data_IF_549004955157
#
_entry.id   IF_549004955157
#
_cell.length_a   1.000
_cell.length_b   1.000
_cell.length_c   1.000
_cell.angle_alpha   90.00
_cell.angle_beta   90.00
_cell.angle_gamma   90.00
#
_symmetry.space_group_name_H-M   'P 1'
#
loop_
_entity.id
_entity.type
_entity.pdbx_description
1 polymer ?
#
# COMPACT_ATOMS: atom_id res chain seq x y z
N UNK A 1 22.90 11.88 -85.96
CA UNK A 1 23.77 13.17 -85.80
C UNK A 1 23.30 13.56 -84.30
N UNK A 2 24.21 13.42 -83.59
CA UNK A 2 24.48 14.49 -82.11
C UNK A 2 22.80 14.27 -80.83
N UNK A 3 23.34 13.64 -80.03
CA UNK A 3 24.24 14.30 -79.26
C UNK A 3 22.67 14.49 -77.47
N UNK A 4 23.03 13.60 -76.72
CA UNK A 4 23.95 13.58 -75.50
C UNK A 4 22.67 14.46 -74.50
N UNK A 5 22.55 14.59 -73.11
CA UNK A 5 22.90 14.68 -72.11
C UNK A 5 22.47 13.86 -71.21
N UNK A 6 22.59 13.23 -69.93
CA UNK A 6 22.91 13.03 -68.79
C UNK A 6 22.44 14.02 -67.91
N UNK A 7 21.79 14.11 -66.75
CA UNK A 7 22.43 14.02 -65.77
C UNK A 7 21.14 13.74 -64.69
N UNK A 8 22.02 12.36 -63.65
CA UNK A 8 21.60 12.47 -62.35
C UNK A 8 21.50 13.55 -61.61
N UNK A 9 20.70 13.59 -60.55
CA UNK A 9 20.61 13.91 -59.53
C UNK A 9 20.14 13.20 -58.24
N UNK A 10 20.82 12.90 -57.71
CA UNK A 10 21.14 12.62 -56.10
C UNK A 10 20.51 13.53 -55.21
N UNK A 11 20.06 13.43 -54.59
CA UNK A 11 19.67 14.16 -53.11
C UNK A 11 17.82 14.13 -52.84
N UNK A 12 17.38 13.91 -51.31
CA UNK A 12 19.01 14.20 -50.31
C UNK A 12 17.79 13.03 -48.92
N UNK A 13 18.52 12.39 -48.71
CA UNK A 13 18.54 11.42 -47.46
C UNK A 13 17.92 12.89 -46.53
N UNK A 14 16.72 12.71 -46.25
CA UNK A 14 16.74 13.78 -44.98
C UNK A 14 16.32 12.52 -44.12
N UNK A 15 17.36 12.03 -43.32
CA UNK A 15 17.46 11.85 -41.60
C UNK A 15 16.58 12.48 -40.50
N UNK A 16 15.36 11.50 -40.20
CA UNK A 16 14.36 11.89 -39.57
C UNK A 16 15.46 11.01 -38.33
N UNK A 17 16.31 11.16 -37.49
CA UNK A 17 17.15 11.13 -36.65
C UNK A 17 16.48 12.35 -35.44
N UNK A 18 15.19 12.02 -34.79
CA UNK A 18 14.78 12.87 -33.58
C UNK A 18 13.38 12.57 -32.83
N UNK A 19 13.08 11.36 -33.12
CA UNK A 19 11.88 11.30 -32.48
C UNK A 19 11.52 9.94 -31.32
N UNK A 20 12.74 8.74 -31.43
CA UNK A 20 12.41 8.54 -30.83
C UNK A 20 13.05 8.28 -29.07
N UNK A 21 13.83 9.15 -29.14
CA UNK A 21 14.25 9.33 -27.67
C UNK A 21 13.19 10.30 -26.62
N UNK A 22 12.74 11.13 -26.70
CA UNK A 22 11.37 11.44 -26.36
C UNK A 22 10.73 10.75 -25.58
N UNK A 23 10.20 9.79 -26.48
CA UNK A 23 9.04 8.53 -25.92
C UNK A 23 9.59 7.90 -24.76
N UNK A 24 11.05 7.54 -24.41
CA UNK A 24 11.38 6.53 -23.91
C UNK A 24 12.06 7.34 -22.79
N UNK A 25 11.96 8.78 -21.97
CA UNK A 25 11.96 9.45 -21.16
C UNK A 25 10.80 9.40 -20.76
N UNK A 26 9.36 9.71 -21.26
CA UNK A 26 8.33 9.75 -20.43
C UNK A 26 7.63 8.46 -20.22
N UNK A 27 7.83 7.34 -20.47
CA UNK A 27 7.53 5.91 -20.36
C UNK A 27 8.67 5.38 -18.96
N UNK A 28 9.85 6.11 -18.94
CA UNK A 28 10.52 5.63 -17.73
C UNK A 28 10.64 6.21 -16.16
N UNK A 29 9.58 7.53 -16.70
CA UNK A 29 9.09 8.40 -15.38
C UNK A 29 8.03 8.02 -15.40
N UNK A 30 6.78 7.89 -15.88
CA UNK A 30 5.61 7.26 -15.70
C UNK A 30 5.45 6.24 -15.09
N UNK A 31 6.89 4.94 -15.53
CA UNK A 31 6.63 3.83 -14.38
C UNK A 31 7.51 3.99 -13.07
N UNK A 32 8.41 5.12 -13.12
CA UNK A 32 9.29 5.54 -11.82
C UNK A 32 7.71 6.17 -10.90
N UNK A 33 6.70 7.01 -11.28
CA UNK A 33 5.87 7.63 -10.85
C UNK A 33 5.12 6.64 -10.18
N UNK A 34 4.72 5.12 -11.20
CA UNK A 34 3.76 4.51 -10.76
C UNK A 34 4.50 3.23 -9.43
N UNK A 35 5.62 3.51 -9.40
CA UNK A 35 6.95 3.13 -8.42
C UNK A 35 6.90 3.24 -7.13
N UNK A 36 6.08 4.89 -6.99
CA UNK A 36 5.77 5.80 -5.90
C UNK A 36 5.15 5.60 -4.83
N UNK A 37 4.15 4.77 -4.89
CA UNK A 37 2.97 4.22 -3.55
C UNK A 37 3.91 3.39 -3.15
N UNK A 38 4.65 3.58 -2.28
CA UNK A 38 5.25 2.53 -1.18
C UNK A 38 4.35 1.65 -0.35
N UNK A 39 4.12 0.75 -0.28
CA UNK A 39 3.00 0.26 0.82
C UNK A 39 3.31 0.63 1.75
N UNK A 40 2.52 0.54 2.78
CA UNK A 40 2.32 0.94 4.15
C UNK A 40 1.72 -0.38 4.90
N UNK A 41 2.74 -0.50 5.90
CA UNK A 41 2.34 -1.69 7.03
C UNK A 41 1.95 -0.90 8.75
N UNK A 42 0.62 -0.82 8.81
CA UNK A 42 0.10 -0.78 10.30
C UNK A 42 0.05 -1.95 10.87
N UNK A 43 1.02 -2.02 12.11
CA UNK A 43 1.23 -2.90 12.66
C UNK A 43 0.68 -2.79 14.19
N UNK A 44 0.13 -3.68 15.06
CA UNK A 44 -0.73 -3.58 16.05
C UNK A 44 -0.17 -4.85 17.29
N UNK A 45 -0.26 -4.60 18.56
CA UNK A 45 -0.01 -5.37 18.88
C UNK A 45 -0.89 -4.99 20.59
N UNK A 46 -1.46 -6.04 21.62
CA UNK A 46 -1.99 -5.57 22.31
C UNK A 46 -1.87 -6.43 23.61
N UNK A 47 -2.19 -5.73 24.82
CA UNK A 47 -2.13 -6.41 26.11
C UNK A 47 -3.54 -6.45 26.35
N UNK A 48 -4.31 -7.74 26.88
CA UNK A 48 -5.61 -7.24 27.65
C UNK A 48 -5.61 -7.10 28.65
N UNK A 49 -6.18 -5.69 29.20
CA UNK A 49 -7.14 -5.60 30.38
C UNK A 49 -7.55 -6.65 31.58
N UNK A 50 -7.35 -7.18 32.84
CA UNK A 50 -7.99 -7.85 32.92
C UNK A 50 -9.04 -7.90 33.50
N UNK A 51 -10.27 -9.03 33.45
CA UNK A 51 -11.80 -9.14 33.09
C UNK A 51 -12.06 -8.84 32.00
N UNK A 52 -10.83 -8.77 30.78
CA UNK A 52 -11.76 -8.52 29.35
C UNK A 52 -11.95 -9.89 29.18
N UNK A 53 -13.13 -10.78 28.33
CA UNK A 53 -13.79 -11.60 28.33
C UNK A 53 -13.46 -11.95 26.79
N UNK A 54 -13.15 -14.19 26.49
CA UNK A 54 -12.82 -14.45 25.46
C UNK A 54 -13.84 -13.95 24.85
N UNK A 55 -15.37 -13.79 24.37
CA UNK A 55 -15.81 -13.08 24.11
C UNK A 55 -15.64 -11.78 23.12
N UNK A 56 -15.27 -11.15 23.96
CA UNK A 56 -14.80 -9.81 23.51
C UNK A 56 -13.63 -9.82 22.95
N UNK A 57 -12.50 -10.60 22.95
CA UNK A 57 -11.07 -11.30 22.32
C UNK A 57 -11.63 -11.09 21.16
N UNK A 58 -12.46 -12.17 20.97
CA UNK A 58 -13.34 -13.03 19.65
C UNK A 58 -13.92 -12.19 18.92
N UNK A 59 -14.43 -11.22 19.17
CA UNK A 59 -15.10 -10.04 18.67
C UNK A 59 -14.26 -9.25 18.12
N UNK A 60 -13.17 -8.52 19.02
CA UNK A 60 -12.36 -7.96 18.16
C UNK A 60 -11.30 -8.38 16.90
N UNK A 61 -11.06 -9.49 17.24
CA UNK A 61 -10.26 -10.09 16.08
C UNK A 61 -11.49 -10.47 15.12
N UNK A 62 -12.48 -10.72 15.03
CA UNK A 62 -13.59 -10.91 13.83
C UNK A 62 -14.06 -9.45 13.07
N UNK A 63 -13.52 -8.28 14.08
CA UNK A 63 -14.04 -6.75 13.31
C UNK A 63 -12.81 -5.99 12.95
N UNK A 64 -11.63 -6.69 13.57
CA UNK A 64 -10.41 -5.96 12.40
C UNK A 64 -10.31 -7.04 10.91
N UNK A 65 -10.31 -7.94 11.67
CA UNK A 65 -10.60 -9.48 10.14
C UNK A 65 -11.54 -8.62 9.25
N UNK A 66 -12.29 -7.83 9.38
CA UNK A 66 -13.58 -7.75 8.54
C UNK A 66 -13.32 -6.52 7.80
N UNK A 67 -12.49 -5.72 8.46
CA UNK A 67 -11.87 -4.30 7.86
C UNK A 67 -11.31 -4.61 6.38
N UNK A 68 -10.83 -5.68 5.99
CA UNK A 68 -10.81 -6.19 4.54
C UNK A 68 -12.46 -6.23 3.56
N UNK A 69 -11.88 -5.65 2.90
CA UNK A 69 -13.05 -5.26 1.71
C UNK A 69 -13.80 -4.56 2.08
N UNK A 70 -13.70 -3.43 3.72
CA UNK A 70 -14.33 -2.46 3.71
C UNK A 70 -13.83 -1.08 3.83
N UNK A 71 -12.43 -0.91 3.98
CA UNK A 71 -11.76 -0.10 4.24
C UNK A 71 -10.96 0.11 2.72
N UNK A 72 -11.21 1.28 2.13
CA UNK A 72 -10.65 1.46 1.00
C UNK A 72 -9.26 1.66 1.02
N UNK A 73 -8.57 0.93 -0.17
CA UNK A 73 -6.48 0.76 0.13
C UNK A 73 -6.15 0.05 1.32
N UNK A 74 -7.02 -0.81 1.63
CA UNK A 74 -6.35 -1.80 2.48
C UNK A 74 -6.36 -3.17 1.68
N UNK A 75 -4.96 -3.87 1.64
CA UNK A 75 -4.92 -4.56 0.53
C UNK A 75 -4.97 -5.71 1.47
N UNK A 76 -3.91 -6.32 2.64
CA UNK A 76 -4.06 -7.44 3.84
C UNK A 76 -4.62 -6.74 4.72
N UNK A 77 -4.96 -7.93 5.92
CA UNK A 77 -5.13 -7.91 7.33
C UNK A 77 -4.52 -9.25 7.46
N UNK A 78 -4.33 -9.84 8.48
CA UNK A 78 -3.68 -10.66 9.28
C UNK A 78 -3.71 -10.20 10.88
N UNK A 79 -4.93 -10.93 11.73
CA UNK A 79 -4.90 -10.61 12.87
C UNK A 79 -5.21 -11.88 14.01
N UNK A 80 -4.65 -11.88 14.89
CA UNK A 80 -4.64 -13.00 15.92
C UNK A 80 -3.92 -13.48 17.10
N UNK A 81 -3.86 -14.35 17.79
CA UNK A 81 -2.86 -14.55 18.99
C UNK A 81 -1.58 -14.55 18.74
N UNK A 82 -0.81 -13.51 19.79
CA UNK A 82 0.75 -13.84 19.42
C UNK A 82 0.90 -15.17 20.11
N UNK A 83 1.71 -15.81 19.41
CA UNK A 83 2.34 -17.55 19.57
C UNK A 83 4.09 -17.11 20.33
N UNK A 84 4.41 -15.91 20.31
CA UNK A 84 5.25 -15.66 20.33
C UNK A 84 5.81 -15.81 22.08
N UNK A 85 6.54 -16.51 22.56
CA UNK A 85 7.34 -16.29 23.89
C UNK A 85 8.14 -15.28 24.60
N UNK A 86 8.07 -14.14 23.55
CA UNK A 86 9.03 -13.08 23.74
C UNK A 86 7.73 -11.91 24.01
N UNK A 87 6.68 -11.98 23.59
CA UNK A 87 5.80 -11.49 23.71
C UNK A 87 5.17 -9.85 25.02
N UNK A 88 5.89 -10.38 25.88
CA UNK A 88 6.15 -8.97 26.81
C UNK A 88 4.52 -8.91 26.91
N UNK A 89 3.86 -9.72 27.01
CA UNK A 89 2.53 -9.46 27.40
C UNK A 89 1.48 -9.25 26.28
N UNK A 90 2.16 -8.78 25.23
CA UNK A 90 1.43 -8.47 24.29
C UNK A 90 0.95 -10.04 23.79
N UNK A 91 -0.88 -9.99 23.86
CA UNK A 91 -0.76 -11.88 23.42
C UNK A 91 -1.57 -11.80 22.34
N UNK A 92 -2.09 -10.74 21.42
CA UNK A 92 -2.80 -10.50 20.52
C UNK A 92 -2.10 -9.54 19.76
N UNK A 93 -2.25 -9.33 18.04
CA UNK A 93 -1.81 -8.53 17.39
C UNK A 93 -2.21 -8.53 15.88
N UNK A 94 -1.81 -7.78 15.24
CA UNK A 94 -2.25 -7.87 13.73
C UNK A 94 -0.95 -7.10 12.67
N UNK A 95 -1.20 -7.41 11.45
CA UNK A 95 -1.02 -6.53 10.88
C UNK A 95 -1.64 -5.92 9.23
N UNK A 96 -1.58 -4.85 8.90
CA UNK A 96 -2.31 -4.43 7.79
C UNK A 96 -1.52 -3.97 6.82
N UNK A 97 -1.60 -4.21 5.82
CA UNK A 97 -1.47 -3.88 4.31
C UNK A 97 -2.28 -2.75 4.00
N UNK A 98 -1.21 -1.40 3.83
CA UNK A 98 -2.27 -0.22 2.65
C UNK A 98 -1.35 0.17 1.27
N UNK A 99 -1.95 0.31 0.53
CA UNK A 99 -1.55 0.55 -0.55
C UNK A 99 -0.47 1.88 -0.63
N UNK A 100 -1.03 2.72 0.06
CA UNK A 100 -0.10 3.80 0.71
C UNK A 100 -0.89 4.39 1.45
N UNK A 101 0.07 5.87 2.18
CA UNK A 101 0.00 6.28 3.75
C UNK A 101 -1.66 7.12 3.12
N UNK A 102 -2.24 7.72 2.26
CA UNK A 102 -3.21 8.07 2.67
C UNK A 102 -4.39 7.45 2.78
N UNK A 103 -4.31 6.49 1.84
CA UNK A 103 -5.10 4.66 2.43
C UNK A 103 -5.20 4.50 4.09
N UNK A 104 -4.07 4.59 4.97
CA UNK A 104 -3.89 4.42 5.86
C UNK A 104 -4.52 5.73 7.13
N UNK A 105 -3.98 6.82 6.56
CA UNK A 105 -5.01 7.97 7.32
C UNK A 105 -6.19 8.14 7.00
N UNK A 106 -6.74 7.27 6.19
CA UNK A 106 -8.33 7.04 5.76
C UNK A 106 -9.20 6.24 6.80
N UNK A 107 -8.24 5.19 6.69
CA UNK A 107 -8.60 4.02 7.76
C UNK A 107 -9.00 4.41 9.32
N UNK A 108 -7.55 5.23 9.68
CA UNK A 108 -7.92 6.02 11.12
C UNK A 108 -8.87 6.90 11.33
N UNK A 109 -9.70 7.37 10.25
CA UNK A 109 -11.02 8.32 10.30
C UNK A 109 -12.09 7.44 10.13
N UNK A 110 -11.80 6.53 9.18
CA UNK A 110 -12.94 5.65 8.88
C UNK A 110 -13.95 4.79 10.19
N UNK A 111 -15.48 5.35 9.75
CA UNK A 111 -16.67 5.32 10.89
C UNK A 111 -16.26 3.28 11.66
N UNK A 112 -16.46 2.58 10.83
CA UNK A 112 -16.31 1.02 10.86
C UNK A 112 -14.95 1.08 12.46
N UNK A 113 -13.21 1.70 11.89
CA UNK A 113 -12.17 1.74 12.64
C UNK A 113 -13.06 2.47 14.15
N UNK A 114 -13.81 4.25 14.14
CA UNK A 114 -14.00 4.35 15.19
C UNK A 114 -14.99 3.61 16.08
N UNK A 115 -15.72 2.92 15.59
CA UNK A 115 -16.79 2.27 15.95
C UNK A 115 -15.65 0.70 17.04
N UNK A 116 -14.69 0.17 16.40
CA UNK A 116 -13.95 -0.08 17.00
C UNK A 116 -13.64 0.08 18.50
N UNK A 117 -12.95 1.12 17.83
CA UNK A 117 -11.94 1.79 19.22
C UNK A 117 -12.85 2.37 20.09
N UNK A 118 -14.24 2.79 19.99
CA UNK A 118 -14.92 2.88 21.53
C UNK A 118 -15.23 2.12 22.08
N UNK A 119 -15.52 0.71 21.86
CA UNK A 119 -15.59 -0.45 22.84
C UNK A 119 -13.91 -1.10 22.96
N UNK A 120 -13.13 -0.95 22.27
CA UNK A 120 -12.08 -2.08 22.19
C UNK A 120 -10.48 -1.07 23.08
N UNK A 121 -10.79 0.58 22.66
CA UNK A 121 -9.88 1.05 23.75
C UNK A 121 -9.56 0.99 25.39
N UNK A 122 -10.83 0.94 25.79
CA UNK A 122 -11.01 0.65 27.17
C UNK A 122 -9.99 -0.76 27.68
N UNK A 123 -10.12 -1.84 26.87
CA UNK A 123 -10.11 -3.43 27.37
C UNK A 123 -8.68 -3.27 27.04
N UNK A 124 -7.38 -2.42 26.11
CA UNK A 124 -6.42 -2.84 26.14
C UNK A 124 -5.33 -1.66 26.43
N UNK A 125 -4.19 -2.00 26.63
CA UNK A 125 -2.97 -1.32 25.86
C UNK A 125 -2.36 -1.78 25.13
N UNK A 126 -2.40 -0.74 23.86
CA UNK A 126 -2.09 -0.98 22.66
C UNK A 126 -0.39 -0.30 22.65
N UNK A 127 0.52 -1.19 21.48
CA UNK A 127 1.38 -0.37 20.56
C UNK A 127 1.40 -0.50 18.80
N UNK A 128 1.35 0.28 17.93
CA UNK A 128 1.25 0.32 17.19
C UNK A 128 2.15 0.68 16.34
N UNK A 129 3.13 0.90 15.13
CA UNK A 129 4.06 1.35 14.39
C UNK A 129 3.42 1.05 12.86
N UNK A 130 3.60 2.23 12.15
CA UNK A 130 3.48 2.61 11.01
C UNK A 130 4.81 2.44 10.04
N UNK A 131 5.17 1.74 9.37
CA UNK A 131 6.15 0.99 8.60
C UNK A 131 6.10 1.25 7.16
N UNK A 132 7.02 1.93 6.45
CA UNK A 132 7.04 2.09 4.99
C UNK A 132 8.18 0.81 4.26
N UNK A 133 7.31 0.18 3.44
CA UNK A 133 8.04 -0.80 2.55
C UNK A 133 8.74 0.00 1.33
#
# INVERSE_FOLDING_TARGET
MAKSTRRALLRDGCVAVGTATLLSFNVLEAARAESGSANVFHVFAFQWKPGTSEAQKDRAAKEIAAFQGVIPGLLQTHVGPNISPRGKGYTFGGIMQFKDKASLDSYVQHPSHQALLAWLVPLIDAIELDLRA
#
